data_IF_681517099147
#
_entry.id   IF_681517099147
#
_cell.length_a   1.000
_cell.length_b   1.000
_cell.length_c   1.000
_cell.angle_alpha   90.00
_cell.angle_beta   90.00
_cell.angle_gamma   90.00
#
_symmetry.space_group_name_H-M   'P 1'
#
loop_
_entity.id
_entity.type
_entity.pdbx_description
1 polymer ?
#
# COMPACT_ATOMS: atom_id res chain seq x y z
N UNK A 1 -7.28 -12.98 9.99
CA UNK A 1 -6.31 -11.94 10.23
C UNK A 1 -6.57 -10.92 11.16
N UNK A 2 -6.13 -10.18 12.66
CA UNK A 2 -7.05 -8.82 13.09
C UNK A 2 -6.23 -7.29 11.71
N UNK A 3 -7.34 -6.38 12.29
CA UNK A 3 -6.34 -5.05 11.63
C UNK A 3 -5.35 -4.76 12.11
N UNK A 4 -5.09 -4.76 13.61
CA UNK A 4 -3.85 -4.50 14.37
C UNK A 4 -2.60 -5.57 13.73
N UNK A 5 -3.02 -6.87 13.91
CA UNK A 5 -1.52 -7.32 13.27
C UNK A 5 -1.62 -6.76 11.91
N UNK A 6 -2.46 -7.05 11.21
CA UNK A 6 -1.83 -6.51 9.87
C UNK A 6 -0.90 -4.96 9.80
N UNK A 7 -1.42 -4.27 11.17
CA UNK A 7 -0.71 -2.84 10.78
C UNK A 7 0.56 -3.08 11.52
N UNK A 8 0.53 -3.78 12.46
CA UNK A 8 2.10 -3.81 13.28
C UNK A 8 2.83 -4.40 11.92
N UNK A 9 2.50 -5.84 11.03
CA UNK A 9 3.46 -6.19 10.42
C UNK A 9 4.13 -4.95 9.48
N UNK A 10 2.71 -4.22 8.95
CA UNK A 10 3.09 -2.99 7.87
C UNK A 10 4.28 -2.18 8.64
N UNK A 11 4.02 -1.85 9.84
CA UNK A 11 4.90 -1.06 10.65
C UNK A 11 6.32 -1.24 10.73
N UNK A 12 6.18 -2.66 10.50
CA UNK A 12 7.72 -3.63 11.10
C UNK A 12 8.63 -3.02 9.51
N UNK A 13 7.81 -3.63 8.28
CA UNK A 13 8.70 -3.90 7.07
C UNK A 13 8.25 -2.36 6.20
N UNK A 14 8.74 -1.77 6.93
CA UNK A 14 8.81 -0.49 5.94
C UNK A 14 7.55 0.51 5.71
N UNK A 15 6.96 0.49 6.97
CA UNK A 15 5.49 1.71 6.88
C UNK A 15 4.92 1.23 5.17
N UNK A 16 4.60 0.43 5.50
CA UNK A 16 3.45 0.21 4.35
C UNK A 16 2.18 0.72 4.38
N UNK A 17 1.92 1.48 3.75
CA UNK A 17 0.38 1.80 3.36
C UNK A 17 -0.80 0.43 3.71
N UNK A 18 -1.68 0.99 5.08
CA UNK A 18 -2.62 -0.48 5.44
C UNK A 18 -4.05 0.42 4.71
N UNK A 19 -4.42 -0.69 3.96
CA UNK A 19 -5.94 -0.56 3.97
C UNK A 19 -6.71 -1.42 4.17
N UNK A 20 -8.21 -1.28 4.71
CA UNK A 20 -9.11 -2.14 4.84
C UNK A 20 -10.05 -1.92 3.50
N UNK A 21 -10.13 -3.20 3.13
CA UNK A 21 -10.88 -3.64 1.39
C UNK A 21 -12.33 -4.50 2.50
N UNK A 22 -12.84 -3.93 1.73
CA UNK A 22 -14.01 -5.22 1.36
C UNK A 22 -14.42 -5.39 -0.16
N UNK A 23 -13.66 -6.77 -0.51
CA UNK A 23 -13.68 -7.26 -1.52
C UNK A 23 -15.69 -7.83 -2.14
N UNK A 24 -16.20 -7.67 -1.20
CA UNK A 24 -17.40 -8.48 -1.43
C UNK A 24 -18.49 -7.50 -1.44
N UNK A 25 -18.27 -6.19 -0.66
CA UNK A 25 -18.89 -4.39 -0.93
C UNK A 25 -18.24 -4.19 -2.02
N UNK A 26 -17.14 -3.99 -2.78
CA UNK A 26 -16.47 -3.13 -3.73
C UNK A 26 -15.80 -2.37 -2.61
N UNK A 27 -15.61 -1.87 -1.17
CA UNK A 27 -14.92 -0.95 -0.44
C UNK A 27 -13.54 -0.87 -0.32
N UNK A 28 -12.79 0.35 -1.07
CA UNK A 28 -11.63 0.56 -0.81
C UNK A 28 -10.75 -0.39 -1.66
N UNK A 29 -11.00 -1.08 -2.56
CA UNK A 29 -10.53 -1.75 -3.34
C UNK A 29 -9.74 -0.70 -4.54
N UNK A 30 -10.25 -0.42 -5.15
CA UNK A 30 -9.71 0.82 -6.38
C UNK A 30 -8.64 1.54 -6.00
N UNK A 31 -8.72 2.40 -4.76
CA UNK A 31 -8.06 3.49 -4.07
C UNK A 31 -6.75 2.29 -3.82
N UNK A 32 -6.68 1.29 -2.85
CA UNK A 32 -6.06 0.31 -2.84
C UNK A 32 -4.79 0.38 -3.83
N UNK A 33 -5.56 -0.07 -5.39
CA UNK A 33 -4.40 -0.44 -6.46
C UNK A 33 -4.21 1.02 -7.06
N UNK A 34 -4.91 1.91 -6.74
CA UNK A 34 -4.26 3.12 -7.13
C UNK A 34 -3.13 3.83 -6.64
N UNK A 35 -3.31 3.63 -5.19
CA UNK A 35 -2.30 3.84 -4.24
C UNK A 35 -0.55 3.05 -4.73
N UNK A 36 -1.08 1.70 -5.10
CA UNK A 36 0.11 0.64 -5.29
C UNK A 36 1.07 1.19 -6.42
N UNK A 37 0.04 1.45 -7.36
CA UNK A 37 0.34 2.38 -8.86
C UNK A 37 1.05 3.54 -8.66
N UNK A 38 0.65 4.26 -7.85
CA UNK A 38 1.36 5.68 -7.45
C UNK A 38 2.54 5.74 -7.18
N UNK A 39 2.99 5.28 -6.44
CA UNK A 39 4.30 4.93 -5.18
C UNK A 39 4.87 3.53 -5.98
N UNK A 40 4.59 2.62 -6.76
CA UNK A 40 5.77 2.14 -7.94
C UNK A 40 5.93 3.40 -8.59
N UNK A 41 4.94 4.44 -8.99
CA UNK A 41 5.40 4.99 -10.27
C UNK A 41 6.32 6.43 -9.79
N UNK A 42 6.18 6.80 -7.95
CA UNK A 42 7.27 7.73 -7.08
C UNK A 42 8.74 6.99 -7.65
N UNK A 43 8.61 5.65 -7.03
CA UNK A 43 9.89 4.62 -6.50
C UNK A 43 10.55 4.29 -8.12
N UNK A 44 10.07 4.05 -9.33
CA UNK A 44 10.62 4.17 -10.06
C UNK A 44 11.22 5.26 -10.72
N UNK A 45 10.22 6.70 -10.50
CA UNK A 45 11.29 8.34 -11.24
C UNK A 45 12.46 8.04 -9.80
N UNK A 46 12.23 8.15 -8.69
CA UNK A 46 13.59 8.38 -7.25
C UNK A 46 14.76 7.36 -7.38
N UNK A 47 14.68 6.00 -8.07
CA UNK A 47 15.35 5.17 -8.54
C UNK A 47 15.85 6.02 -9.52
N UNK A 48 15.49 6.54 -11.28
CA UNK A 48 16.26 6.98 -12.02
C UNK A 48 16.38 8.29 -11.77
N UNK A 49 16.36 9.01 -10.12
CA UNK A 49 17.12 10.33 -10.12
C UNK A 49 18.29 10.00 -9.58
N UNK A 50 18.79 8.64 -8.82
CA UNK A 50 20.33 8.43 -8.57
C UNK A 50 21.17 7.49 -9.55
N UNK A 51 21.79 7.98 -9.86
CA UNK A 51 22.63 7.05 -10.60
C UNK A 51 23.68 5.68 -9.95
#
# INVERSE_FOLDING_TARGET
VTARKAQNWCSEKTNIPHFETSAKDGVNVEKAFETVARNALVREKENDITP
#
